data_IF_767998078390
#
_entry.id   IF_767998078390
#
_cell.length_a   1.000
_cell.length_b   1.000
_cell.length_c   1.000
_cell.angle_alpha   90.00
_cell.angle_beta   90.00
_cell.angle_gamma   90.00
#
_symmetry.space_group_name_H-M   'P 1'
#
loop_
_entity.id
_entity.type
_entity.pdbx_description
1 polymer ?
#
# COMPACT_ATOMS: atom_id res chain seq x y z
N UNK A 1 11.77 -4.45 5.81
CA UNK A 1 10.53 -5.30 5.16
C UNK A 1 9.66 -3.65 4.81
N UNK A 2 9.02 -4.25 3.82
CA UNK A 2 7.96 -2.99 2.23
C UNK A 2 6.50 -3.85 2.90
N UNK A 3 5.67 -2.78 2.57
CA UNK A 3 4.34 -2.78 3.28
C UNK A 3 4.06 -2.59 1.92
N UNK A 4 2.75 -3.54 1.17
CA UNK A 4 2.52 -3.42 0.11
C UNK A 4 0.63 -3.34 0.77
N UNK A 5 0.44 -2.11 0.25
CA UNK A 5 -1.30 -2.01 0.17
C UNK A 5 -1.86 -1.48 -1.01
N UNK A 6 -2.37 -2.75 -1.70
CA UNK A 6 -2.63 -2.89 -3.09
C UNK A 6 -4.40 -3.29 -3.13
N UNK A 7 -4.98 -2.33 -4.39
CA UNK A 7 -6.68 -3.11 -4.13
C UNK A 7 -6.46 -4.34 -5.30
N UNK A 8 -5.04 -4.64 -6.45
CA UNK A 8 -5.23 -6.05 -6.71
C UNK A 8 -4.59 -7.48 -6.29
N UNK A 9 -5.40 -8.20 -5.81
CA UNK A 9 -5.03 -9.49 -5.50
C UNK A 9 -4.06 -9.93 -6.12
N UNK A 10 -3.88 -9.66 -7.42
CA UNK A 10 -2.59 -10.14 -8.40
C UNK A 10 -1.49 -9.59 -7.86
N UNK A 11 -1.39 -8.21 -7.34
CA UNK A 11 -0.19 -7.81 -6.33
C UNK A 11 0.39 -8.16 -5.10
N UNK A 12 -0.87 -8.52 -4.75
CA UNK A 12 -0.72 -9.13 -3.61
C UNK A 12 -0.14 -11.11 -3.30
N UNK A 13 -0.50 -11.51 -4.30
CA UNK A 13 -0.22 -12.83 -5.12
C UNK A 13 1.27 -12.90 -5.21
N UNK A 14 1.54 -11.61 -6.23
CA UNK A 14 2.99 -11.76 -6.30
C UNK A 14 3.98 -11.20 -5.00
N UNK A 15 3.60 -10.27 -4.04
CA UNK A 15 4.21 -9.89 -2.85
C UNK A 15 4.43 -10.82 -2.38
N UNK A 16 3.33 -12.01 -1.74
CA UNK A 16 3.60 -13.76 -1.47
C UNK A 16 4.71 -14.23 -1.65
N UNK A 17 4.45 -14.44 -3.10
CA UNK A 17 5.34 -15.55 -4.28
C UNK A 17 6.91 -14.98 -3.87
N UNK A 18 7.63 -13.77 -3.42
CA UNK A 18 8.74 -12.58 -3.99
C UNK A 18 9.37 -13.76 -2.92
N UNK A 19 10.69 -14.08 -3.31
CA UNK A 19 11.68 -14.88 -2.93
C UNK A 19 12.99 -13.32 -2.76
N UNK A 20 12.86 -12.56 -2.67
CA UNK A 20 13.99 -11.29 -3.17
C UNK A 20 14.24 -11.34 -1.67
N UNK A 21 15.80 -10.60 -1.60
CA UNK A 21 16.08 -10.58 -0.14
C UNK A 21 15.29 -9.54 0.90
N UNK A 22 14.36 -9.29 0.17
CA UNK A 22 13.60 -8.24 1.13
C UNK A 22 12.32 -9.05 1.43
N UNK A 23 11.50 -8.99 2.57
CA UNK A 23 10.31 -9.31 3.31
C UNK A 23 8.82 -8.27 2.65
N UNK A 24 7.92 -8.91 2.84
CA UNK A 24 6.81 -7.99 2.35
C UNK A 24 5.62 -8.53 3.26
N UNK A 25 5.22 -7.43 3.66
CA UNK A 25 4.16 -7.31 4.49
C UNK A 25 3.23 -6.68 3.32
N UNK A 26 1.81 -7.46 3.25
CA UNK A 26 0.67 -6.82 2.25
C UNK A 26 -0.66 -6.95 3.32
N UNK A 27 -1.41 -6.15 2.23
CA UNK A 27 -2.99 -6.22 2.52
C UNK A 27 -3.32 -5.68 1.61
N UNK A 28 -4.91 -5.76 1.36
CA UNK A 28 -5.58 -4.94 0.62
C UNK A 28 -6.46 -3.80 1.38
N UNK A 29 -6.22 -2.58 1.03
CA UNK A 29 -6.57 -1.54 1.97
C UNK A 29 -8.60 -1.55 2.29
N UNK A 30 -9.45 -2.19 0.88
CA UNK A 30 -10.52 -2.49 0.89
C UNK A 30 -10.90 -3.32 2.08
N UNK A 31 -10.01 -4.60 2.34
CA UNK A 31 -10.35 -5.34 3.38
C UNK A 31 -9.41 -5.10 4.82
N UNK A 32 -8.87 -3.55 5.14
CA UNK A 32 -8.63 -3.44 6.40
C UNK A 32 -9.26 -2.21 7.27
N UNK A 33 -9.58 -2.73 8.22
CA UNK A 33 -9.72 -1.31 9.01
C UNK A 33 -8.52 0.10 9.13
N UNK A 34 -8.97 1.03 9.46
CA UNK A 34 -7.74 2.15 9.83
C UNK A 34 -7.80 1.95 11.25
N UNK A 35 -8.22 1.73 11.90
CA UNK A 35 -7.95 0.81 13.50
C UNK A 35 -6.37 -0.48 13.60
N UNK A 36 -6.70 -1.24 12.42
CA UNK A 36 -5.66 -2.71 12.19
C UNK A 36 -4.11 -1.80 11.63
N UNK A 37 -4.21 -0.44 11.28
CA UNK A 37 -3.24 0.20 10.48
C UNK A 37 -1.73 0.10 11.47
N UNK A 38 -1.98 0.85 12.60
CA UNK A 38 -0.75 0.39 12.87
C UNK A 38 0.11 -1.17 13.13
N UNK A 39 -0.34 -1.63 13.33
CA UNK A 39 -0.12 -3.12 13.49
C UNK A 39 0.42 -3.24 12.33
N UNK A 40 -0.26 -3.40 10.66
CA UNK A 40 0.37 -3.31 9.15
C UNK A 40 1.62 -2.72 9.68
N UNK A 41 1.99 -1.47 9.84
CA UNK A 41 2.69 -0.85 9.88
C UNK A 41 4.20 -0.84 10.66
N UNK A 42 4.02 -1.44 12.00
CA UNK A 42 4.80 -2.03 12.63
C UNK A 42 6.15 -2.40 12.16
N UNK A 43 7.72 -1.98 12.31
CA UNK A 43 8.68 -2.56 11.80
C UNK A 43 8.92 -2.27 10.17
N UNK A 44 8.05 -1.88 9.35
CA UNK A 44 7.87 -0.91 8.04
C UNK A 44 8.97 0.09 8.10
N UNK A 45 9.63 -0.64 6.59
CA UNK A 45 10.75 0.93 6.85
C UNK A 45 10.57 1.52 5.36
N UNK A 46 9.27 0.62 4.44
CA UNK A 46 8.87 1.33 3.43
C UNK A 46 7.56 1.15 2.96
N UNK A 47 6.64 2.19 2.92
CA UNK A 47 5.27 1.72 2.41
C UNK A 47 5.22 1.64 0.71
N UNK A 48 4.67 0.91 0.10
CA UNK A 48 3.94 1.09 -1.44
C UNK A 48 2.46 1.30 -1.15
N UNK A 49 2.10 2.21 -1.95
CA UNK A 49 0.43 1.96 -2.11
C UNK A 49 0.10 2.06 -3.50
N UNK A 50 -1.25 0.94 -3.72
CA UNK A 50 -1.34 0.74 -5.08
C UNK A 50 -3.23 0.97 -5.37
N UNK A 51 -3.60 1.96 -5.62
CA UNK A 51 -5.02 2.25 -5.65
C UNK A 51 -5.42 1.88 -7.01
N UNK A 52 -6.67 0.81 -6.99
CA UNK A 52 -7.77 0.94 -8.11
C UNK A 52 -8.87 2.61 -8.20
N UNK A 53 -9.04 3.46 -8.89
CA UNK A 53 -10.03 4.55 -8.65
C UNK A 53 -8.90 5.80 -7.94
N UNK A 54 -7.82 5.83 -7.97
CA UNK A 54 -6.63 6.77 -7.55
C UNK A 54 -6.73 7.33 -5.86
N UNK A 55 -5.97 7.92 -5.75
CA UNK A 55 -5.72 8.41 -4.24
C UNK A 55 -7.28 9.01 -3.15
N UNK A 56 -8.08 9.31 -3.68
CA UNK A 56 -9.47 9.71 -3.50
C UNK A 56 -10.20 8.30 -2.64
N UNK A 57 -9.67 7.25 -3.53
CA UNK A 57 -10.44 6.26 -3.03
C UNK A 57 -9.98 5.81 -1.60
N UNK A 58 -8.78 5.64 -1.09
CA UNK A 58 -8.67 5.79 0.14
C UNK A 58 -8.08 7.06 1.21
N UNK A 59 -8.28 8.03 0.86
CA UNK A 59 -7.93 9.33 1.49
C UNK A 59 -7.27 9.18 2.95
N UNK A 60 -8.63 8.62 3.87
CA UNK A 60 -8.14 8.96 5.03
C UNK A 60 -7.10 7.72 5.21
N UNK A 61 -7.04 6.67 4.67
CA UNK A 61 -5.98 5.31 5.02
C UNK A 61 -4.61 6.33 4.48
N UNK A 62 -4.40 7.21 3.76
CA UNK A 62 -3.56 7.18 2.83
C UNK A 62 -2.77 8.57 3.65
N UNK A 63 -3.62 9.54 4.53
CA UNK A 63 -3.20 10.59 5.06
C UNK A 63 -3.06 10.16 6.81
N UNK A 64 -3.23 8.89 7.15
CA UNK A 64 -2.96 8.00 8.41
C UNK A 64 -1.07 7.56 8.12
N UNK A 65 -1.26 6.83 6.85
CA UNK A 65 0.44 6.23 5.98
C UNK A 65 1.13 7.45 6.07
N UNK A 66 1.21 8.70 5.89
CA UNK A 66 1.95 9.60 5.36
C UNK A 66 2.04 10.09 6.89
N UNK A 67 1.44 10.41 7.69
CA UNK A 67 1.57 10.90 9.36
C UNK A 67 2.57 10.47 9.89
N UNK A 68 2.59 8.85 9.59
CA UNK A 68 4.16 8.11 10.31
C UNK A 68 5.13 8.77 9.59
N UNK A 69 5.59 9.37 8.69
CA UNK A 69 6.98 10.09 8.33
C UNK A 69 7.68 8.98 7.92
N UNK A 70 7.62 7.92 7.68
CA UNK A 70 8.04 6.81 6.75
C UNK A 70 7.76 7.42 5.08
N UNK A 71 9.01 6.43 4.58
CA UNK A 71 8.99 6.65 3.15
C UNK A 71 7.71 6.31 2.44
N UNK A 72 6.77 6.56 1.67
CA UNK A 72 5.86 6.17 1.08
C UNK A 72 6.08 6.75 -0.42
N UNK A 73 5.45 5.47 -0.96
CA UNK A 73 5.75 5.26 -2.58
C UNK A 73 3.83 5.17 -3.02
N UNK A 74 3.18 6.21 -3.93
CA UNK A 74 2.04 5.69 -4.44
C UNK A 74 2.14 5.64 -5.88
N UNK A 75 1.62 4.73 -5.85
CA UNK A 75 1.18 4.17 -7.62
C UNK A 75 0.00 4.42 -8.14
N UNK A 76 -0.52 4.67 -8.71
CA UNK A 76 -1.80 4.54 -9.22
C UNK A 76 -1.79 3.18 -10.59
N UNK A 77 -3.44 2.54 -10.04
CA UNK A 77 -4.06 1.36 -10.80
C UNK A 77 -4.09 1.49 -12.03
N UNK A 78 -4.06 2.70 -12.60
CA UNK A 78 -4.22 3.23 -14.20
C UNK A 78 -3.22 3.07 -14.62
N UNK A 79 -3.14 2.74 -16.10
CA UNK A 79 -1.79 2.82 -17.26
C UNK A 79 -1.91 3.99 -17.53
N UNK A 80 -2.40 5.47 -17.12
CA UNK A 80 -2.45 6.73 -17.67
C UNK A 80 -2.34 7.52 -16.59
N UNK A 81 -1.21 8.43 -16.53
CA UNK A 81 -1.04 9.59 -15.91
C UNK A 81 -2.37 10.42 -16.35
N UNK A 82 -3.11 10.83 -15.49
CA UNK A 82 -3.93 12.01 -16.12
C UNK A 82 -3.63 13.39 -16.23
N UNK A 83 -3.96 13.67 -17.60
CA UNK A 83 -2.43 14.64 -18.18
C UNK A 83 -3.38 15.56 -17.51
N UNK A 84 -3.70 16.97 -16.38
CA UNK A 84 -4.20 18.00 -16.13
C UNK A 84 -3.82 19.19 -17.19
#
# INVERSE_FOLDING_TARGET
MILLLSTSDTDLLSARASEGPLSYRYANPSRVDLDGLPELLDGVDLVVVRLLGGVRAWQEGLDAVLATGRPVVVLTGEQAPEPS
#
